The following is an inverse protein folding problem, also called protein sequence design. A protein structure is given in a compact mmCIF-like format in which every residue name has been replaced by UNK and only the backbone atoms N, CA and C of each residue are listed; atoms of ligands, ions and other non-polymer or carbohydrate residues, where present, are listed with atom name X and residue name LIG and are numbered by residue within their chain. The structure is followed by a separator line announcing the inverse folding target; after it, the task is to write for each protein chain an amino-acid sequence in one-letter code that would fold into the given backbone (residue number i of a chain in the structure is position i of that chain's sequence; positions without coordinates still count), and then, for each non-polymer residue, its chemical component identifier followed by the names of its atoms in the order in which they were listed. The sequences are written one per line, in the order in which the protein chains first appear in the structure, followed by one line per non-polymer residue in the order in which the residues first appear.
data_IF_137871101394
#
_entry.id   IF_137871101394
#
_cell.length_a   1.000
_cell.length_b   1.000
_cell.length_c   1.000
_cell.angle_alpha   90.00
_cell.angle_beta   90.00
_cell.angle_gamma   90.00
#
_symmetry.space_group_name_H-M   'P 1'
#
loop_
_entity.id
_entity.type
_entity.pdbx_description
1 polymer ?
#
# COMPACT_ATOMS: atom_id res chain seq x y z
N UNK A 1 12.86 22.95 -22.29
CA UNK A 1 13.77 22.29 -20.84
C UNK A 1 14.96 22.85 -20.53
N UNK A 2 15.08 22.74 -19.48
CA UNK A 2 16.36 23.22 -18.72
C UNK A 2 17.31 22.52 -17.94
N UNK A 3 18.71 22.89 -17.76
CA UNK A 3 19.68 21.52 -17.32
C UNK A 3 19.36 21.12 -15.97
N UNK A 4 18.74 22.05 -15.27
CA UNK A 4 18.12 21.83 -13.75
C UNK A 4 16.92 20.63 -13.96
N UNK A 5 16.34 21.10 -14.63
CA UNK A 5 14.76 20.22 -14.87
C UNK A 5 15.62 18.56 -15.59
N UNK A 6 16.75 18.55 -16.05
CA UNK A 6 17.27 17.48 -16.52
C UNK A 6 17.58 16.44 -15.40
N UNK A 7 18.38 17.26 -14.59
CA UNK A 7 18.86 16.70 -13.51
C UNK A 7 17.99 16.15 -12.35
N UNK A 8 17.36 16.97 -11.96
CA UNK A 8 16.15 16.79 -11.04
C UNK A 8 15.18 15.78 -11.52
N UNK A 9 15.01 15.16 -12.79
CA UNK A 9 14.51 14.17 -13.17
C UNK A 9 15.37 12.85 -12.80
N UNK A 10 16.65 13.05 -12.91
CA UNK A 10 17.28 11.65 -12.82
C UNK A 10 17.89 11.60 -11.40
N UNK A 11 17.67 12.64 -10.72
CA UNK A 11 17.41 12.94 -8.57
C UNK A 11 16.17 12.19 -8.47
N UNK A 12 15.49 12.10 -9.05
CA UNK A 12 14.21 12.03 -8.41
C UNK A 12 13.07 11.09 -9.18
N UNK A 13 14.30 10.02 -9.49
CA UNK A 13 13.45 8.39 -10.05
C UNK A 13 12.70 8.00 -9.01
N UNK A 14 11.39 7.45 -9.28
CA UNK A 14 10.96 6.85 -8.16
C UNK A 14 11.35 5.87 -7.66
N UNK A 15 11.59 6.02 -6.63
CA UNK A 15 12.10 5.21 -5.44
C UNK A 15 11.38 3.94 -4.93
N UNK A 16 11.53 2.94 -5.65
CA UNK A 16 10.04 2.16 -5.35
C UNK A 16 10.52 1.32 -3.91
N UNK A 17 9.11 1.68 -3.02
CA UNK A 17 9.36 1.49 -1.61
C UNK A 17 9.89 -0.29 -1.75
N UNK A 18 10.49 -0.54 -0.69
CA UNK A 18 10.52 -2.31 0.11
C UNK A 18 9.44 -2.90 0.04
N UNK A 19 9.17 -3.99 -0.19
CA UNK A 19 8.02 -4.56 0.58
C UNK A 19 8.00 -5.14 1.86
N UNK A 20 9.25 -5.00 2.71
CA UNK A 20 9.31 -5.00 4.11
C UNK A 20 8.86 -3.73 4.66
N UNK A 21 8.62 -2.06 4.03
CA UNK A 21 8.49 -1.31 4.45
C UNK A 21 6.84 -0.92 4.25
N UNK A 22 6.09 -1.39 3.07
CA UNK A 22 4.98 -1.71 2.81
C UNK A 22 3.86 -2.74 4.04
N UNK A 23 4.71 -3.79 4.16
CA UNK A 23 4.26 -4.36 5.79
C UNK A 23 4.09 -3.67 6.89
N UNK A 24 5.05 -3.22 6.92
CA UNK A 24 5.54 -2.45 8.65
C UNK A 24 4.64 -1.42 8.75
N UNK A 25 4.11 -0.46 7.41
CA UNK A 25 3.46 0.19 6.98
C UNK A 25 1.68 -0.06 7.20
N UNK A 26 1.26 -1.00 6.68
CA UNK A 26 0.12 -2.15 6.85
C UNK A 26 0.33 -2.06 8.11
N UNK A 27 0.83 -2.56 8.95
CA UNK A 27 0.94 -3.20 10.32
C UNK A 27 0.35 -1.75 11.24
N UNK A 28 1.37 -0.76 11.19
CA UNK A 28 1.34 0.46 11.80
C UNK A 28 -0.32 1.05 11.14
N UNK A 29 -0.90 1.63 10.68
CA UNK A 29 -1.80 1.58 10.29
C UNK A 29 -2.90 0.77 10.56
N UNK A 30 -2.89 -0.64 10.47
CA UNK A 30 -4.13 -1.62 11.30
C UNK A 30 -3.62 -1.45 12.47
N UNK A 31 -2.60 -0.90 13.25
CA UNK A 31 -2.94 -0.76 14.83
C UNK A 31 -3.21 0.59 14.91
N UNK A 32 -2.97 1.62 14.28
CA UNK A 32 -3.73 2.97 14.56
C UNK A 32 -5.33 3.09 14.38
N UNK A 33 -5.91 2.41 13.33
CA UNK A 33 -7.33 2.26 12.91
C UNK A 33 -8.29 1.68 14.10
N UNK A 34 -7.27 0.19 14.64
CA UNK A 34 -7.66 -0.34 15.60
C UNK A 34 -8.02 0.35 16.64
N UNK A 35 -6.91 1.35 17.43
CA UNK A 35 -6.83 2.06 18.59
C UNK A 35 -8.32 3.03 18.15
N UNK A 36 -8.44 3.92 16.93
CA UNK A 36 -9.61 4.75 16.63
C UNK A 36 -10.80 4.26 16.49
N UNK A 37 -10.91 2.74 16.22
CA UNK A 37 -12.49 2.31 15.99
C UNK A 37 -12.78 1.60 17.39
N UNK A 38 -11.89 1.15 18.69
CA UNK A 38 -11.69 1.37 20.50
C UNK A 38 -12.49 2.18 20.46
N UNK A 39 -11.78 3.77 20.68
CA UNK A 39 -12.48 5.07 20.91
C UNK A 39 -13.51 5.48 20.50
N UNK A 40 -14.30 5.33 19.31
CA UNK A 40 -15.52 5.38 18.41
C UNK A 40 -16.16 4.68 18.81
N UNK A 41 -16.03 3.42 19.32
CA UNK A 41 -17.13 2.44 19.89
C UNK A 41 -17.31 3.33 21.37
N UNK A 42 -16.84 3.33 21.90
CA UNK A 42 -16.77 4.00 23.73
C UNK A 42 -17.26 5.12 23.57
N UNK A 43 -17.63 5.86 22.54
CA UNK A 43 -17.76 7.34 22.22
C UNK A 43 -19.40 7.40 22.88
N UNK A 44 -19.79 8.52 23.17
CA UNK A 44 -21.16 8.46 24.04
C UNK A 44 -21.67 9.40 23.20
N UNK A 45 -23.03 9.00 22.27
CA UNK A 45 -23.99 9.16 21.29
C UNK A 45 -24.80 10.79 21.69
N UNK A 46 -24.82 10.59 23.01
CA UNK A 46 -25.24 12.00 24.07
C UNK A 46 -24.01 13.82 23.56
N UNK A 47 -23.04 13.41 23.25
CA UNK A 47 -22.22 14.20 22.98
C UNK A 47 -22.44 15.09 21.23
N UNK A 48 -23.59 14.37 20.49
CA UNK A 48 -23.86 14.73 19.57
C UNK A 48 -24.72 15.93 19.55
N UNK A 49 -25.06 15.90 20.59
CA UNK A 49 -26.41 16.77 21.13
C UNK A 49 -25.83 18.51 21.60
N UNK A 50 -24.38 18.24 21.88
CA UNK A 50 -24.06 19.80 22.15
C UNK A 50 -23.23 19.97 20.94
N UNK A 51 -23.00 20.88 19.97
CA UNK A 51 -22.86 21.24 19.24
C UNK A 51 -21.04 21.98 19.81
N UNK A 52 -20.75 22.42 21.04
CA UNK A 52 -19.48 22.86 20.66
C UNK A 52 -18.42 21.29 21.61
N UNK A 53 -19.09 20.58 21.72
CA UNK A 53 -18.08 19.02 21.69
C UNK A 53 -17.91 18.40 20.15
N UNK A 54 -18.01 18.78 19.11
CA UNK A 54 -18.07 18.84 18.34
C UNK A 54 -16.93 18.67 17.57
N UNK A 55 -16.07 19.46 17.93
CA UNK A 55 -14.16 19.47 18.15
C UNK A 55 -13.70 18.44 18.26
N UNK A 56 -13.95 17.50 19.01
CA UNK A 56 -13.45 16.26 19.01
C UNK A 56 -14.01 15.35 18.25
N UNK A 57 -14.95 15.04 17.95
CA UNK A 57 -15.81 14.22 17.07
C UNK A 57 -15.01 14.23 15.58
N UNK A 58 -15.31 15.75 15.14
CA UNK A 58 -14.09 16.39 13.89
C UNK A 58 -12.62 15.81 13.81
N UNK A 59 -12.07 15.75 14.76
CA UNK A 59 -10.86 15.64 15.31
C UNK A 59 -10.53 13.94 15.15
N UNK A 60 -11.16 13.38 15.82
CA UNK A 60 -11.32 11.97 15.53
C UNK A 60 -11.42 11.52 14.50
N UNK A 61 -12.17 12.17 13.77
CA UNK A 61 -13.17 11.38 12.06
C UNK A 61 -12.23 11.67 11.40
N UNK A 62 -10.95 12.62 11.58
CA UNK A 62 -9.97 13.34 10.75
C UNK A 62 -9.33 12.45 10.92
N UNK A 63 -8.75 11.45 11.73
CA UNK A 63 -7.56 10.90 11.96
C UNK A 63 -8.11 9.36 11.51
N UNK A 64 -8.97 8.91 11.90
CA UNK A 64 -9.75 7.88 11.49
C UNK A 64 -10.02 7.80 10.14
N UNK A 65 -10.28 8.82 9.45
CA UNK A 65 -10.83 8.77 7.59
C UNK A 65 -9.64 8.68 6.95
N UNK A 66 -8.61 9.04 7.78
CA UNK A 66 -7.05 9.38 6.96
C UNK A 66 -6.31 8.18 7.31
N UNK A 67 -6.29 7.45 8.12
CA UNK A 67 -5.74 6.29 8.56
C UNK A 67 -6.29 5.09 7.68
N UNK A 68 -7.36 4.86 7.77
CA UNK A 68 -8.25 3.98 7.21
C UNK A 68 -8.14 4.23 5.22
N UNK A 69 -8.46 5.54 4.86
CA UNK A 69 -7.84 5.83 3.40
C UNK A 69 -6.62 5.16 2.95
N UNK A 70 -5.66 5.50 3.93
CA UNK A 70 -4.20 5.09 3.47
C UNK A 70 -3.75 3.74 3.82
N UNK A 71 -4.26 3.01 4.92
CA UNK A 71 -4.32 1.58 4.73
C UNK A 71 -4.99 0.72 3.35
N UNK A 72 -6.26 1.39 3.17
CA UNK A 72 -6.95 0.85 1.95
C UNK A 72 -5.67 0.74 0.45
N UNK A 73 -5.18 2.65 0.35
CA UNK A 73 -4.35 2.63 -0.57
C UNK A 73 -3.21 1.32 -0.49
N UNK A 74 -2.60 1.32 0.81
CA UNK A 74 -1.59 0.86 0.50
C UNK A 74 -1.67 -0.71 0.47
N UNK A 75 -2.92 -1.49 1.02
CA UNK A 75 -3.50 -2.55 0.70
C UNK A 75 -3.72 -2.43 -0.89
N UNK A 76 -4.36 -2.33 -1.74
CA UNK A 76 -4.52 -2.10 -2.95
C UNK A 76 -3.28 -2.19 -3.86
N UNK A 77 -1.89 -1.28 -3.91
CA UNK A 77 -0.80 -1.28 -3.91
C UNK A 77 0.14 -2.47 -3.91
N UNK A 78 0.22 -2.87 -2.50
CA UNK A 78 0.33 -4.27 -2.14
C UNK A 78 -0.27 -5.16 -3.05
N UNK A 79 -1.74 -5.76 -2.89
CA UNK A 79 -2.05 -6.30 -3.96
C UNK A 79 -1.71 -6.78 -5.13
N UNK A 80 -1.72 -5.10 -6.09
CA UNK A 80 -1.08 -4.95 -7.15
C UNK A 80 0.14 -5.49 -7.35
N UNK A 81 1.43 -5.42 -6.63
CA UNK A 81 2.91 -5.74 -6.76
C UNK A 81 2.92 -7.29 -6.40
N UNK A 82 2.29 -8.17 -5.61
CA UNK A 82 1.94 -9.61 -5.69
C UNK A 82 1.73 -10.05 -6.46
N UNK A 83 0.49 -9.69 -7.60
CA UNK A 83 0.05 -9.75 -8.64
C UNK A 83 1.47 -9.95 -9.97
N UNK A 84 2.00 -8.74 -9.73
CA UNK A 84 3.21 -8.71 -10.88
C UNK A 84 4.21 -9.56 -10.47
N UNK A 85 4.43 -9.96 -9.73
CA UNK A 85 5.57 -10.86 -8.85
C UNK A 85 5.26 -12.27 -9.29
N UNK A 86 4.39 -12.55 -9.26
CA UNK A 86 3.23 -13.68 -9.39
C UNK A 86 3.09 -14.31 -11.03
N UNK A 87 3.19 -13.01 -11.66
CA UNK A 87 2.96 -13.04 -13.33
C UNK A 87 4.69 -13.16 -13.83
N UNK A 88 5.63 -12.61 -13.28
CA UNK A 88 7.17 -12.84 -13.38
C UNK A 88 7.48 -13.85 -13.62
N UNK A 89 7.42 -14.75 -11.97
CA UNK A 89 7.23 -16.33 -12.08
C UNK A 89 6.71 -17.12 -12.49
N UNK A 90 5.51 -16.80 -13.25
CA UNK A 90 4.73 -18.12 -14.18
C UNK A 90 5.57 -17.65 -15.61
N UNK A 91 6.10 -16.46 -15.95
CA UNK A 91 6.77 -16.22 -17.55
C UNK A 91 7.75 -16.99 -17.25
N UNK A 92 8.59 -16.83 -16.19
CA UNK A 92 10.12 -17.55 -15.91
C UNK A 92 10.13 -18.97 -16.04
N UNK A 93 8.91 -19.52 -15.65
CA UNK A 93 8.71 -20.99 -15.65
C UNK A 93 8.27 -21.43 -17.06
N UNK A 94 7.60 -20.57 -17.43
CA UNK A 94 7.15 -21.05 -18.94
C UNK A 94 8.68 -20.72 -19.76
N UNK A 95 9.26 -19.75 -19.83
CA UNK A 95 10.42 -20.03 -20.50
C UNK A 95 11.42 -20.82 -20.56
N UNK A 96 11.30 -21.22 -19.03
CA UNK A 96 12.30 -22.30 -18.94
C UNK A 96 12.01 -23.80 -19.14
N UNK A 97 10.67 -23.71 -18.97
CA UNK A 97 9.71 -25.47 -19.91
C UNK A 97 9.82 -25.50 -21.60
N UNK A 98 9.87 -24.11 -21.78
CA UNK A 98 10.22 -24.07 -23.49
C UNK A 98 11.73 -24.60 -24.08
N UNK A 99 12.60 -23.75 -23.10
CA UNK A 99 14.38 -24.03 -23.05
C UNK A 99 14.46 -25.22 -22.59
N UNK A 100 14.02 -26.31 -22.21
CA UNK A 100 14.45 -27.43 -21.99
C UNK A 100 13.84 -28.54 -23.12
N UNK A 101 12.36 -27.80 -23.89
CA UNK A 101 11.70 -28.59 -24.81
C UNK A 101 13.00 -28.64 -25.88
N UNK A 102 13.42 -27.43 -25.99
CA UNK A 102 14.32 -27.17 -27.38
C UNK A 102 15.56 -27.85 -27.36
N UNK A 103 16.02 -27.85 -25.67
CA UNK A 103 17.02 -28.44 -25.33
C UNK A 103 17.11 -30.22 -25.84
N UNK A 104 16.12 -30.74 -25.52
CA UNK A 104 15.49 -32.34 -25.57
C UNK A 104 15.96 -32.33 -27.33
N UNK A 105 14.86 -31.59 -28.31
CA UNK A 105 14.55 -31.59 -29.56
C UNK A 105 15.79 -31.53 -30.67
N UNK A 106 16.66 -30.79 -30.00
CA UNK A 106 18.20 -30.96 -30.30
C UNK A 106 19.54 -31.55 -30.26
N UNK A 107 19.32 -32.48 -29.09
CA UNK A 107 19.85 -33.62 -28.73
C UNK A 107 19.94 -35.14 -29.31
N UNK A 108 18.51 -35.19 -30.14
CA UNK A 108 18.22 -36.36 -31.33
C UNK A 108 18.25 -36.08 -32.56
#
# INVERSE_FOLDING_TARGET
MSEVERMLRGALVPVEPSMALSERLERRLSELTDAAVGELAEFDPSALRDPRRWARLVAAGIVAGTAGGALVLVRARQKQRRREAQGLRALQRGMREVSADMRHRLRR
#
